data_IF_455618561233
#
_entry.id   IF_455618561233
#
_cell.length_a   1.000
_cell.length_b   1.000
_cell.length_c   1.000
_cell.angle_alpha   90.00
_cell.angle_beta   90.00
_cell.angle_gamma   90.00
#
_symmetry.space_group_name_H-M   'P 1'
#
loop_
_entity.id
_entity.type
_entity.pdbx_description
1 polymer ?
#
# COMPACT_ATOMS: atom_id res chain seq x y z
N UNK A 1 -49.56 -20.23 -15.63
CA UNK A 1 -48.84 -19.14 -15.25
C UNK A 1 -47.58 -19.94 -14.65
N UNK A 2 -46.71 -19.88 -15.67
CA UNK A 2 -45.50 -20.62 -15.41
C UNK A 2 -44.40 -19.76 -14.50
N UNK A 3 -43.81 -20.33 -13.25
CA UNK A 3 -43.42 -19.39 -12.39
C UNK A 3 -41.97 -19.64 -12.75
N UNK A 4 -41.35 -18.74 -12.92
CA UNK A 4 -39.62 -18.73 -13.12
C UNK A 4 -39.13 -18.65 -12.16
N UNK A 5 -38.30 -19.68 -11.41
CA UNK A 5 -37.74 -19.93 -10.66
C UNK A 5 -36.42 -19.13 -10.54
N UNK A 6 -36.30 -18.18 -9.16
CA UNK A 6 -35.17 -17.47 -9.05
C UNK A 6 -33.76 -18.60 -8.59
N UNK A 7 -33.04 -18.68 -9.32
CA UNK A 7 -31.91 -19.20 -9.33
C UNK A 7 -30.97 -18.21 -8.45
N UNK A 8 -30.91 -18.19 -7.20
CA UNK A 8 -30.08 -17.49 -6.21
C UNK A 8 -28.56 -18.44 -5.90
N UNK A 9 -27.59 -17.65 -6.67
CA UNK A 9 -26.26 -18.21 -7.06
C UNK A 9 -25.75 -17.75 -5.61
N UNK A 10 -25.75 -18.65 -4.63
CA UNK A 10 -25.17 -18.32 -3.45
C UNK A 10 -23.62 -18.30 -3.84
N UNK A 11 -22.89 -16.91 -3.90
CA UNK A 11 -21.61 -16.70 -3.98
C UNK A 11 -20.88 -17.23 -2.88
N UNK A 12 -19.92 -18.53 -2.66
CA UNK A 12 -18.86 -19.39 -1.92
C UNK A 12 -17.88 -17.97 -1.91
N UNK A 13 -17.76 -17.41 -0.53
CA UNK A 13 -16.79 -16.80 -0.05
C UNK A 13 -15.13 -17.66 0.25
N UNK A 14 -14.84 -17.66 -0.46
CA UNK A 14 -13.26 -18.47 -0.18
C UNK A 14 -12.36 -18.09 0.88
N UNK A 15 -12.18 -19.12 1.73
CA UNK A 15 -10.34 -18.67 2.55
C UNK A 15 -9.45 -18.19 1.84
N UNK A 16 -8.81 -17.27 1.74
CA UNK A 16 -7.54 -17.34 1.29
C UNK A 16 -6.59 -18.15 1.49
N UNK A 17 -5.34 -18.84 0.62
CA UNK A 17 -4.48 -19.75 1.59
C UNK A 17 -3.41 -18.47 2.18
N UNK A 18 -3.47 -18.67 3.71
CA UNK A 18 -2.93 -17.96 4.25
C UNK A 18 -1.49 -18.80 4.80
N UNK A 19 -0.36 -18.02 4.59
CA UNK A 19 0.69 -19.12 5.34
C UNK A 19 1.31 -17.79 6.65
N UNK A 20 1.83 -18.51 7.36
CA UNK A 20 2.41 -17.51 8.65
C UNK A 20 3.46 -17.52 8.46
N UNK A 21 4.10 -16.20 8.76
CA UNK A 21 5.18 -15.52 8.44
C UNK A 21 6.84 -16.60 8.68
N UNK A 22 6.59 -17.18 9.82
CA UNK A 22 7.41 -18.14 10.33
C UNK A 22 7.74 -19.26 9.41
N UNK A 23 6.44 -19.99 8.69
CA UNK A 23 6.76 -20.97 7.16
C UNK A 23 7.57 -20.17 6.04
N UNK A 24 7.64 -18.39 6.09
CA UNK A 24 8.21 -18.55 4.75
C UNK A 24 10.08 -18.11 4.94
N UNK A 25 10.61 -17.82 6.38
CA UNK A 25 11.67 -17.80 6.75
C UNK A 25 12.25 -19.21 6.07
N UNK A 26 12.25 -20.20 6.68
CA UNK A 26 12.12 -21.87 6.62
C UNK A 26 12.49 -21.94 5.09
N UNK A 27 11.93 -21.45 4.17
CA UNK A 27 12.29 -22.06 3.17
C UNK A 27 12.37 -21.16 2.07
N UNK A 28 12.91 -19.78 2.99
CA UNK A 28 13.92 -19.35 2.10
C UNK A 28 15.30 -19.33 2.64
N UNK A 29 16.18 -20.42 3.02
CA UNK A 29 17.34 -20.49 3.41
C UNK A 29 18.79 -20.92 2.44
N UNK A 30 18.00 -20.41 1.24
CA UNK A 30 19.06 -20.56 0.11
C UNK A 30 19.11 -19.08 -0.98
N UNK A 31 18.33 -18.04 -0.26
CA UNK A 31 18.21 -17.17 -1.03
C UNK A 31 19.12 -15.94 -0.30
N UNK A 32 20.18 -15.57 -0.20
CA UNK A 32 20.62 -14.34 0.42
C UNK A 32 19.34 -13.32 0.52
N UNK A 33 19.27 -12.58 2.37
CA UNK A 33 18.20 -11.92 2.37
C UNK A 33 18.89 -10.42 1.94
N UNK A 34 17.63 -9.77 0.95
CA UNK A 34 18.14 -8.38 0.43
C UNK A 34 18.54 -7.57 1.23
N UNK A 35 20.13 -6.56 1.14
CA UNK A 35 20.25 -5.57 2.04
C UNK A 35 18.99 -4.35 2.10
N UNK A 36 18.67 -4.29 3.28
CA UNK A 36 17.71 -3.50 3.42
C UNK A 36 17.91 -2.15 3.04
N UNK A 37 16.80 -1.20 2.67
CA UNK A 37 16.85 0.32 2.32
C UNK A 37 16.52 1.01 3.47
N UNK A 38 17.84 1.64 3.49
CA UNK A 38 17.89 2.75 4.10
C UNK A 38 16.69 4.18 4.11
N UNK A 39 17.01 4.88 5.09
CA UNK A 39 15.75 6.08 4.67
C UNK A 39 16.44 6.57 3.23
N UNK A 40 17.84 7.01 3.80
CA UNK A 40 18.29 7.70 1.96
C UNK A 40 18.12 6.91 0.93
N UNK A 41 18.33 5.76 0.86
CA UNK A 41 17.83 4.81 -0.75
C UNK A 41 16.47 4.71 -0.47
N UNK A 42 15.76 5.07 0.17
CA UNK A 42 13.97 4.73 0.05
C UNK A 42 13.36 5.79 -1.13
N UNK A 43 12.85 5.38 -1.80
CA UNK A 43 12.21 6.36 -3.26
C UNK A 43 10.68 6.85 -2.61
N UNK A 44 10.42 5.49 -1.45
CA UNK A 44 8.90 6.09 -1.23
C UNK A 44 9.03 5.22 0.95
N UNK A 45 8.61 6.20 1.86
CA UNK A 45 8.54 5.61 3.16
C UNK A 45 6.90 5.53 3.41
N UNK A 46 6.45 4.53 3.90
CA UNK A 46 4.76 4.58 4.43
C UNK A 46 5.40 4.03 5.95
N UNK A 47 4.69 5.13 6.27
CA UNK A 47 3.98 4.62 7.95
C UNK A 47 2.85 4.05 8.13
N UNK A 48 2.39 2.85 8.75
CA UNK A 48 1.48 1.92 8.96
C UNK A 48 1.31 2.26 10.48
N UNK A 49 0.14 2.68 10.46
CA UNK A 49 -0.55 3.36 12.13
C UNK A 49 -1.22 2.40 12.27
N UNK A 50 -0.53 1.59 13.47
CA UNK A 50 -1.99 0.63 13.66
C UNK A 50 -2.91 0.94 14.78
N UNK A 51 -3.97 0.02 14.61
CA UNK A 51 -5.42 0.76 15.27
C UNK A 51 -4.71 0.15 17.15
N UNK A 52 -3.90 0.62 17.53
CA UNK A 52 -3.79 0.30 19.18
C UNK A 52 -2.56 -0.91 19.36
N UNK A 53 -1.41 -0.66 18.20
CA UNK A 53 -0.45 -1.58 18.22
C UNK A 53 1.06 -0.68 18.23
N UNK A 54 1.58 -1.09 17.79
CA UNK A 54 3.30 -0.73 17.53
C UNK A 54 3.37 -0.05 15.95
N UNK A 55 3.72 1.10 15.92
CA UNK A 55 3.87 1.52 13.87
C UNK A 55 4.76 0.81 13.38
N UNK A 56 4.43 0.76 11.77
CA UNK A 56 5.68 0.11 11.69
C UNK A 56 6.20 0.61 9.78
N UNK A 57 7.44 1.09 9.69
CA UNK A 57 8.06 2.15 8.39
C UNK A 57 7.77 0.82 7.05
N UNK A 58 7.25 1.14 6.30
CA UNK A 58 7.88 -0.03 4.79
C UNK A 58 8.81 1.54 4.14
N UNK A 59 9.77 0.87 4.63
CA UNK A 59 10.71 1.42 2.53
C UNK A 59 10.75 1.02 1.28
N UNK A 60 10.66 1.58 0.30
CA UNK A 60 10.53 0.92 -0.77
C UNK A 60 11.72 1.47 -1.58
N UNK A 61 12.13 0.80 -2.45
CA UNK A 61 13.18 1.26 -3.32
C UNK A 61 12.69 0.45 -4.75
N UNK A 62 12.30 1.27 -5.48
CA UNK A 62 11.87 0.81 -7.22
C UNK A 62 12.75 0.93 -7.78
N UNK A 63 13.85 0.92 -7.16
CA UNK A 63 15.32 1.42 -8.23
C UNK A 63 15.91 -0.44 -8.18
N UNK A 64 15.71 -0.55 -6.98
CA UNK A 64 16.67 -1.48 -6.34
C UNK A 64 15.24 -3.03 -6.40
N UNK A 65 13.95 -2.19 -6.81
CA UNK A 65 12.67 -3.56 -6.20
C UNK A 65 12.90 -4.15 -4.58
N UNK A 66 13.63 -3.52 -3.38
CA UNK A 66 13.29 -3.73 -2.21
C UNK A 66 12.49 -3.17 -1.72
N UNK A 67 12.01 -4.05 -0.63
CA UNK A 67 10.94 -3.28 0.22
C UNK A 67 11.55 -3.98 1.85
N UNK A 68 11.69 -2.89 2.65
CA UNK A 68 12.30 -3.35 4.06
C UNK A 68 11.50 -2.73 5.00
N UNK A 69 10.95 -3.31 5.79
CA UNK A 69 9.68 -3.09 6.72
C UNK A 69 10.89 -2.97 8.15
N UNK A 70 10.55 -1.96 9.11
CA UNK A 70 11.24 -1.62 10.25
C UNK A 70 10.17 -1.13 11.68
N UNK A 71 10.49 -2.00 12.24
CA UNK A 71 9.53 -1.91 13.58
C UNK A 71 10.80 -0.21 14.01
N UNK A 72 9.16 0.68 14.59
CA UNK A 72 9.61 2.06 15.33
C UNK A 72 9.26 1.39 16.65
N UNK A 73 9.84 2.53 17.45
CA UNK A 73 9.91 2.69 19.11
C UNK A 73 8.74 3.37 19.81
N UNK A 74 8.50 2.90 20.24
CA UNK A 74 6.97 4.01 20.74
C UNK A 74 7.46 5.57 21.23
N UNK A 75 7.03 6.61 21.36
CA UNK A 75 7.64 8.00 21.46
C UNK A 75 8.39 8.71 20.99
N UNK A 76 9.32 7.86 19.88
CA UNK A 76 10.07 8.89 19.05
C UNK A 76 9.36 9.15 17.90
N UNK A 77 10.02 10.07 17.21
CA UNK A 77 9.37 10.62 16.14
C UNK A 77 9.48 9.74 14.94
N UNK A 78 8.18 9.53 14.61
CA UNK A 78 8.18 8.24 13.53
C UNK A 78 8.65 8.21 12.60
N UNK A 79 8.83 9.87 11.88
CA UNK A 79 9.97 10.45 10.92
C UNK A 79 10.90 10.53 10.73
N UNK A 80 11.73 10.52 11.74
CA UNK A 80 13.51 10.75 12.33
C UNK A 80 13.90 9.29 12.51
N UNK A 81 12.80 8.10 13.00
CA UNK A 81 13.06 7.10 13.44
C UNK A 81 14.93 6.35 12.29
N UNK A 82 16.19 6.88 12.54
CA UNK A 82 17.01 6.53 11.80
C UNK A 82 17.48 4.93 12.16
N UNK A 83 17.04 4.50 13.79
CA UNK A 83 17.34 3.81 14.51
C UNK A 83 16.70 2.62 14.68
N UNK A 84 15.52 2.28 13.22
CA UNK A 84 14.99 0.59 13.60
C UNK A 84 15.16 -0.15 13.07
N UNK A 85 14.75 -1.11 13.97
CA UNK A 85 15.07 -2.67 13.73
C UNK A 85 14.60 -3.08 12.03
N UNK A 86 15.59 -3.62 11.80
CA UNK A 86 14.75 -4.21 10.29
C UNK A 86 14.22 -5.47 10.99
N UNK A 87 12.39 -5.50 10.30
CA UNK A 87 12.10 -6.81 10.70
C UNK A 87 12.22 -8.05 9.45
N UNK A 88 11.78 -7.56 8.10
CA UNK A 88 11.98 -8.19 7.07
C UNK A 88 12.18 -7.41 6.02
N UNK A 89 12.84 -7.60 5.19
CA UNK A 89 13.35 -7.34 3.48
C UNK A 89 12.55 -8.29 2.59
N UNK A 90 12.15 -7.92 1.61
CA UNK A 90 11.51 -8.60 0.28
C UNK A 90 12.17 -7.95 -0.77
N UNK A 91 12.28 -8.77 -1.59
CA UNK A 91 12.32 -8.48 -3.31
C UNK A 91 11.11 -8.93 -3.53
N UNK A 92 10.13 -7.57 -4.69
CA UNK A 92 9.32 -7.47 -5.25
C UNK A 92 9.25 -7.18 -6.92
N UNK A 93 8.19 -7.64 -7.49
CA UNK A 93 7.84 -7.28 -8.94
C UNK A 93 7.11 -6.21 -8.69
N UNK A 94 6.05 -5.48 -8.28
CA UNK A 94 5.08 -4.50 -8.09
C UNK A 94 4.84 -4.39 -6.46
N UNK A 95 4.66 -3.18 -6.18
CA UNK A 95 4.68 -2.57 -4.79
C UNK A 95 3.42 -1.88 -5.05
N UNK A 96 2.33 -2.05 -4.26
CA UNK A 96 1.27 -1.16 -4.21
C UNK A 96 1.07 -0.60 -2.97
N UNK A 97 0.88 0.87 -2.77
CA UNK A 97 0.70 1.32 -1.75
C UNK A 97 -1.01 1.88 -1.50
N UNK A 98 -1.46 1.33 -0.35
CA UNK A 98 -2.80 1.87 0.11
C UNK A 98 -3.38 3.18 0.15
N UNK A 99 -3.62 3.85 -0.72
CA UNK A 99 -3.90 5.12 -0.48
C UNK A 99 -5.43 5.34 -0.69
N UNK A 100 -6.39 6.38 0.00
CA UNK A 100 -7.73 6.70 0.22
C UNK A 100 -8.03 7.03 -1.27
N UNK A 101 -9.26 6.72 -1.88
CA UNK A 101 -9.57 6.86 -2.86
C UNK A 101 -9.84 8.92 -3.15
N UNK A 102 -9.62 9.18 -2.05
CA UNK A 102 -10.21 10.93 -1.46
C UNK A 102 -8.91 11.47 -2.34
N UNK A 103 -8.10 11.15 -1.50
CA UNK A 103 -6.73 11.24 -1.82
C UNK A 103 -6.06 11.20 -3.16
N UNK A 104 -6.15 9.64 -3.74
CA UNK A 104 -5.68 9.79 -5.06
C UNK A 104 -7.10 10.66 -6.11
N UNK A 105 -8.01 11.01 -5.73
CA UNK A 105 -8.59 12.09 -6.68
C UNK A 105 -8.24 13.51 -6.55
N UNK A 106 -7.84 13.83 -5.39
CA UNK A 106 -6.92 14.92 -4.98
C UNK A 106 -5.28 15.05 -5.01
N UNK A 107 -4.91 14.47 -5.85
CA UNK A 107 -2.92 14.25 -6.34
C UNK A 107 -3.80 14.34 -7.82
N UNK A 108 -4.72 13.66 -8.24
CA UNK A 108 -5.21 13.47 -9.73
C UNK A 108 -5.59 15.08 -10.15
N UNK A 109 -6.33 15.46 -9.70
CA UNK A 109 -7.10 17.30 -9.78
C UNK A 109 -5.26 18.21 -9.63
N UNK A 110 -4.73 17.98 -8.48
CA UNK A 110 -3.34 18.84 -8.13
C UNK A 110 -2.31 18.78 -9.46
N UNK A 111 -2.70 17.58 -10.11
CA UNK A 111 -1.49 17.18 -11.50
C UNK A 111 -2.41 17.67 -12.30
N UNK A 112 -3.71 17.64 -12.49
CA UNK A 112 -4.48 17.87 -13.85
C UNK A 112 -4.30 19.64 -13.86
N UNK A 113 -4.62 20.07 -12.70
CA UNK A 113 -4.42 22.02 -12.40
C UNK A 113 -2.79 22.74 -12.88
N UNK A 114 -2.09 21.46 -12.43
CA UNK A 114 -0.37 22.08 -13.08
C UNK A 114 -0.61 21.78 -14.26
N UNK A 115 -1.05 20.86 -15.13
CA UNK A 115 -0.54 20.65 -16.23
C UNK A 115 -1.54 22.05 -17.28
N UNK A 116 -2.65 22.33 -16.42
CA UNK A 116 -3.58 23.16 -17.27
C UNK A 116 -3.20 24.88 -17.24
N UNK A 117 -2.23 24.90 -16.33
CA UNK A 117 -1.46 25.90 -16.10
C UNK A 117 -0.18 26.64 -16.34
N UNK A 118 -0.28 25.75 -17.67
CA UNK A 118 1.12 26.28 -18.30
C UNK A 118 0.77 27.69 -19.43
N UNK A 119 0.91 28.93 -19.04
CA UNK A 119 1.09 30.07 -19.91
C UNK A 119 2.12 29.27 -21.31
N UNK A 120 1.83 29.89 -22.21
CA UNK A 120 3.09 30.55 -23.45
C UNK A 120 2.79 31.86 -22.47
N UNK A 121 4.16 32.60 -22.38
CA UNK A 121 4.81 33.36 -22.26
C UNK A 121 6.16 33.59 -22.47
N UNK A 122 7.15 34.09 -23.02
CA UNK A 122 7.86 34.70 -22.92
C UNK A 122 8.31 35.61 -22.19
N UNK A 123 9.24 36.10 -21.44
CA UNK A 123 10.54 36.92 -20.86
C UNK A 123 10.66 36.90 -19.57
N UNK A 124 12.12 37.53 -19.92
CA UNK A 124 12.72 37.40 -18.98
C UNK A 124 12.74 38.24 -17.50
N UNK A 125 13.00 37.54 -16.24
CA UNK A 125 13.41 38.09 -15.22
C UNK A 125 14.48 37.17 -14.65
N UNK A 126 15.57 37.43 -13.86
CA UNK A 126 16.31 37.27 -13.38
C UNK A 126 15.86 36.90 -11.53
N UNK A 127 16.37 36.06 -11.27
CA UNK A 127 16.07 35.93 -9.64
C UNK A 127 16.38 34.28 -9.61
N UNK A 128 17.57 33.61 -8.33
CA UNK A 128 18.14 33.39 -7.87
C UNK A 128 17.59 31.98 -7.02
N UNK A 129 17.70 30.93 -7.49
CA UNK A 129 17.56 29.43 -7.16
C UNK A 129 18.25 29.49 -5.63
N UNK A 130 17.24 29.50 -4.90
CA UNK A 130 17.70 28.46 -3.25
C UNK A 130 17.25 27.28 -3.00
N UNK A 131 17.62 26.55 -2.34
CA UNK A 131 17.18 25.45 -2.35
C UNK A 131 15.90 24.81 -1.72
N UNK A 132 15.06 23.97 -2.60
CA UNK A 132 13.60 24.05 -2.21
C UNK A 132 13.87 23.21 -1.15
N UNK A 133 13.70 23.37 -0.10
CA UNK A 133 13.46 23.01 1.60
C UNK A 133 11.79 22.26 1.10
N UNK A 134 11.53 21.19 1.94
CA UNK A 134 10.07 20.17 1.23
C UNK A 134 9.00 21.44 2.14
N UNK A 135 7.67 21.64 1.43
CA UNK A 135 6.75 22.58 1.10
C UNK A 135 6.26 22.57 2.74
N UNK A 136 6.73 23.77 3.64
CA UNK A 136 5.82 24.19 4.60
C UNK A 136 4.21 23.85 3.92
N UNK A 137 3.56 22.88 4.68
CA UNK A 137 1.95 23.22 4.26
C UNK A 137 1.92 22.37 6.00
N UNK A 138 1.17 22.94 7.37
CA UNK A 138 0.69 22.15 8.46
C UNK A 138 -0.14 21.35 7.52
N UNK A 139 0.22 19.77 7.09
CA UNK A 139 -0.28 18.83 7.15
C UNK A 139 -1.22 18.15 8.22
N UNK A 140 -2.61 18.91 7.97
CA UNK A 140 -3.55 18.87 8.77
C UNK A 140 -4.04 17.04 9.15
N UNK A 141 -3.05 16.40 8.27
CA UNK A 141 -3.59 14.69 8.23
C UNK A 141 -2.43 14.12 8.41
N UNK A 142 -2.30 13.20 9.55
CA UNK A 142 -1.00 12.62 10.00
C UNK A 142 -0.71 11.50 8.91
N UNK A 143 -1.58 10.97 8.18
CA UNK A 143 -1.32 9.60 6.89
C UNK A 143 -1.80 9.77 5.42
N UNK A 144 -1.13 10.76 5.27
CA UNK A 144 -0.55 11.27 3.79
C UNK A 144 0.29 10.70 3.35
N UNK A 145 0.54 9.35 2.40
CA UNK A 145 1.25 9.04 2.03
C UNK A 145 1.21 7.42 2.11
N UNK A 146 0.11 6.67 2.99
CA UNK A 146 -0.67 5.47 2.15
C UNK A 146 -0.50 4.75 3.99
N UNK A 147 -1.51 3.75 3.88
CA UNK A 147 -1.99 3.11 5.24
C UNK A 147 -1.55 1.84 5.11
N UNK A 148 -0.86 1.32 4.11
CA UNK A 148 -0.98 -0.34 4.20
C UNK A 148 -0.03 -0.27 2.79
N UNK A 149 0.76 -1.79 2.86
CA UNK A 149 1.71 -1.87 1.28
C UNK A 149 1.17 -3.60 0.97
N UNK A 150 1.37 -3.56 0.16
CA UNK A 150 0.71 -5.16 -0.94
C UNK A 150 2.31 -5.14 -1.90
N UNK A 151 3.07 -5.87 -1.54
CA UNK A 151 4.18 -6.08 -2.16
C UNK A 151 3.95 -7.71 -3.24
N UNK A 152 3.62 -7.54 -4.49
CA UNK A 152 3.78 -8.81 -5.68
C UNK A 152 5.06 -9.29 -5.42
N UNK A 153 5.27 -10.58 -5.29
CA UNK A 153 6.53 -11.75 -5.44
C UNK A 153 6.55 -12.77 -6.49
N UNK A 154 5.89 -11.77 -7.65
CA UNK A 154 5.57 -12.81 -8.76
C UNK A 154 4.52 -14.37 -8.72
N UNK A 155 4.48 -14.81 -9.69
CA UNK A 155 3.16 -15.95 -9.17
C UNK A 155 2.20 -15.82 -8.66
N UNK A 156 1.48 -14.77 -8.66
CA UNK A 156 0.48 -14.55 -7.66
C UNK A 156 0.68 -14.53 -6.33
N UNK A 157 1.68 -15.01 -6.04
CA UNK A 157 2.08 -14.47 -4.58
C UNK A 157 2.14 -13.29 -4.12
N UNK A 158 1.44 -12.36 -2.65
CA UNK A 158 1.96 -11.52 -2.50
C UNK A 158 1.77 -11.69 -0.73
N UNK A 159 2.80 -10.30 -0.46
CA UNK A 159 2.68 -10.07 0.86
C UNK A 159 2.19 -8.69 1.49
N UNK A 160 1.22 -8.66 1.88
CA UNK A 160 0.43 -7.67 2.68
C UNK A 160 1.11 -7.07 4.02
N UNK A 161 1.06 -5.65 4.27
CA UNK A 161 2.33 -5.34 5.26
C UNK A 161 1.24 -4.10 5.49
N UNK A 162 -0.19 -4.09 6.52
CA UNK A 162 -0.92 -3.35 7.38
C UNK A 162 -0.55 -3.88 8.57
N UNK A 163 -2.37 -4.02 9.37
CA UNK A 163 -2.90 -4.21 10.47
C UNK A 163 -1.62 -5.90 11.45
N UNK A 164 -1.63 -6.07 10.18
CA UNK A 164 -0.75 -7.53 10.28
C UNK A 164 -0.15 -7.75 9.31
N UNK A 165 1.50 -8.44 9.27
CA UNK A 165 2.27 -8.62 7.87
C UNK A 165 2.18 -10.35 7.81
N UNK A 166 1.23 -10.59 6.20
CA UNK A 166 1.72 -11.83 5.95
C UNK A 166 1.34 -12.38 4.76
N UNK A 167 1.76 -13.57 4.01
CA UNK A 167 1.69 -13.96 2.62
C UNK A 167 0.97 -14.59 2.86
N UNK A 168 0.26 -14.75 0.90
CA UNK A 168 -0.86 -15.34 0.51
C UNK A 168 -0.79 -15.62 -1.10
N UNK A 169 -1.37 -16.30 -1.61
CA UNK A 169 -1.64 -16.69 -3.22
C UNK A 169 -2.89 -16.46 -3.41
N UNK A 170 -2.82 -15.11 -4.58
CA UNK A 170 -3.99 -14.67 -4.82
C UNK A 170 -5.00 -15.76 -5.75
N UNK A 171 -5.79 -15.76 -6.48
CA UNK A 171 -6.63 -16.96 -7.33
C UNK A 171 -6.35 -15.80 -8.69
N UNK A 172 -6.05 -14.72 -9.28
CA UNK A 172 -5.95 -14.09 -10.24
C UNK A 172 -4.86 -12.73 -9.90
N UNK A 173 -4.46 -12.30 -10.80
CA UNK A 173 -4.22 -11.04 -10.92
C UNK A 173 -4.62 -9.72 -10.02
N UNK A 174 -3.99 -9.32 -8.90
CA UNK A 174 -4.12 -7.94 -8.49
C UNK A 174 -3.59 -6.70 -9.44
N UNK A 175 -4.44 -6.15 -9.77
CA UNK A 175 -4.44 -5.05 -10.75
C UNK A 175 -4.54 -3.58 -10.26
N UNK A 176 -5.62 -3.41 -8.83
CA UNK A 176 -5.64 -2.37 -8.19
C UNK A 176 -5.54 -2.54 -6.38
N UNK A 177 -5.08 -1.63 -5.73
CA UNK A 177 -4.79 -1.76 -4.45
C UNK A 177 -5.67 -0.79 -3.82
N UNK A 178 -6.59 -0.52 -2.43
CA UNK A 178 -6.95 0.38 -2.29
C UNK A 178 -6.63 0.47 -0.67
N UNK A 179 -6.24 1.87 0.24
CA UNK A 179 -6.19 1.54 1.21
C UNK A 179 -7.24 2.37 2.32
N UNK A 180 -8.55 2.46 2.15
CA UNK A 180 -9.14 3.44 2.54
C UNK A 180 -9.31 3.15 4.04
N UNK A 181 -9.54 5.03 4.62
CA UNK A 181 -9.76 4.72 5.82
C UNK A 181 -11.01 4.91 6.43
N UNK A 182 -11.26 4.81 7.32
CA UNK A 182 -12.50 5.14 7.79
C UNK A 182 -12.46 6.37 9.33
N UNK A 183 -13.81 6.13 9.52
CA UNK A 183 -14.45 7.50 10.40
C UNK A 183 -13.65 7.60 11.48
N UNK A 184 -13.12 6.25 12.24
CA UNK A 184 -12.02 6.15 13.51
C UNK A 184 -10.71 5.87 13.49
N UNK A 185 -10.43 6.41 11.90
CA UNK A 185 -8.88 6.24 11.54
C UNK A 185 -8.56 4.49 11.55
N UNK A 186 -10.06 3.76 11.49
CA UNK A 186 -9.43 2.12 10.86
C UNK A 186 -8.97 2.16 9.61
N UNK A 187 -8.17 1.69 9.37
CA UNK A 187 -7.73 1.00 7.68
C UNK A 187 -8.64 -0.35 7.52
N UNK A 188 -9.16 0.11 6.03
CA UNK A 188 -9.96 -0.94 5.46
C UNK A 188 -9.39 -1.84 4.30
N UNK A 189 -7.92 -1.95 4.17
CA UNK A 189 -7.39 -2.12 2.90
C UNK A 189 -8.22 -3.32 2.15
N UNK A 190 -8.20 -3.11 0.82
CA UNK A 190 -8.37 -4.33 -0.13
C UNK A 190 -7.94 -4.07 -1.52
N UNK A 191 -7.33 -5.54 -2.02
CA UNK A 191 -6.98 -5.39 -3.59
C UNK A 191 -7.61 -5.85 -4.52
N UNK A 192 -7.76 -5.34 -5.63
CA UNK A 192 -8.58 -5.65 -6.81
C UNK A 192 -8.26 -6.25 -7.60
N UNK A 193 -8.42 -7.61 -8.03
CA UNK A 193 -8.13 -8.80 -9.31
C UNK A 193 -8.92 -8.57 -9.91
N UNK A 194 -8.57 -9.42 -11.34
CA UNK A 194 -8.63 -9.14 -12.63
C UNK A 194 -10.74 -9.78 -12.69
N UNK A 195 -10.51 -10.48 -11.26
CA UNK A 195 -11.94 -11.91 -11.10
C UNK A 195 -12.81 -11.70 -9.35
N UNK A 196 -11.67 -11.39 -8.30
CA UNK A 196 -12.37 -10.81 -7.02
C UNK A 196 -11.47 -9.62 -6.53
N UNK A 197 -12.07 -9.56 -5.99
CA UNK A 197 -11.68 -8.27 -4.43
C UNK A 197 -10.89 -9.10 -3.22
N UNK A 198 -9.89 -9.08 -2.55
CA UNK A 198 -9.18 -9.45 -1.81
C UNK A 198 -9.53 -8.31 -0.33
N UNK A 199 -9.74 -9.11 0.52
CA UNK A 199 -10.23 -8.41 2.06
C UNK A 199 -8.93 -8.57 2.79
N UNK A 200 -8.02 -7.82 3.08
CA UNK A 200 -6.72 -7.81 3.90
C UNK A 200 -6.78 -8.29 5.06
N UNK A 201 -7.88 -7.55 5.73
CA UNK A 201 -8.02 -7.77 7.28
C UNK A 201 -8.78 -8.98 7.90
N UNK A 202 -10.07 -9.50 6.92
CA UNK A 202 -10.53 -10.59 7.19
C UNK A 202 -9.91 -12.01 6.68
N UNK A 203 -9.02 -11.44 5.45
CA UNK A 203 -8.24 -12.71 4.69
C UNK A 203 -9.40 -13.79 3.79
N UNK A 204 -9.75 -12.89 3.18
CA UNK A 204 -10.89 -13.86 2.74
C UNK A 204 -11.36 -12.93 1.13
N UNK A 205 -12.27 -13.60 0.14
CA UNK A 205 -12.22 -13.06 -1.17
C UNK A 205 -13.48 -12.87 -1.55
N UNK A 206 -13.68 -12.15 -2.41
CA UNK A 206 -15.18 -12.29 -2.66
C UNK A 206 -15.58 -11.79 -4.90
N UNK A 207 -15.29 -12.65 -5.30
CA UNK A 207 -16.05 -12.54 -6.59
C UNK A 207 -16.49 -10.53 -7.23
N UNK A 208 -15.44 -10.42 -7.91
CA UNK A 208 -16.01 -8.79 -8.33
C UNK A 208 -17.41 -8.91 -8.59
N UNK A 209 -18.12 -9.47 -9.26
CA UNK A 209 -19.82 -9.24 -9.89
C UNK A 209 -20.47 -9.26 -8.74
N UNK A 210 -20.26 -9.59 -7.09
CA UNK A 210 -20.86 -9.48 -5.83
C UNK A 210 -20.66 -7.97 -5.30
N UNK A 211 -19.82 -7.46 -5.44
CA UNK A 211 -19.02 -6.40 -4.56
C UNK A 211 -19.41 -5.25 -5.68
N UNK A 212 -20.09 -4.71 -5.31
CA UNK A 212 -20.67 -3.09 -5.73
C UNK A 212 -19.53 -2.23 -5.66
N UNK A 213 -18.51 -2.21 -5.95
CA UNK A 213 -17.17 -1.10 -5.66
C UNK A 213 -17.59 -0.06 -6.79
N UNK A 214 -18.13 1.04 -6.01
CA UNK A 214 -18.42 2.57 -6.50
C UNK A 214 -17.21 2.92 -7.31
N UNK A 215 -16.98 2.83 -8.42
CA UNK A 215 -15.83 3.54 -9.42
C UNK A 215 -15.85 4.87 -9.37
#
# INVERSE_FOLDING_TARGET
>A
MSGVVALVALAAAGAIGIRRLVQLKRRASTTTEPDPVTPEAADRSVVIVDNGGRPFIVRLSYKRRIATVYRTRWGEDLWKCSSSEVLLSFRYRRAFVGVDPRERKLEAEAKQAKNKGSPAATAAADATVTDAAAPASPRKYWWFGGTSVLLDLGQRRYVFIGLVIYAFTAYDDIVDYVGTMGNSHVTYPYAVGKKNTYMMIERTYVPNHIVQICK
#
